data_IF_953463382515
#
_entry.id   IF_953463382515
#
_cell.length_a   1.000
_cell.length_b   1.000
_cell.length_c   1.000
_cell.angle_alpha   90.00
_cell.angle_beta   90.00
_cell.angle_gamma   90.00
#
_symmetry.space_group_name_H-M   'P 1'
#
loop_
_entity.id
_entity.type
_entity.pdbx_description
1 polymer ?
#
# COMPACT_ATOMS: atom_id res chain seq x y z
N UNK A 1 25.75 -4.39 -27.92
CA UNK A 1 24.56 -3.33 -28.05
C UNK A 1 24.31 -2.91 -26.69
N UNK A 2 23.33 -1.75 -26.01
CA UNK A 2 23.03 -1.42 -25.28
C UNK A 2 21.55 -1.75 -24.47
N UNK A 3 21.25 -2.63 -24.29
CA UNK A 3 20.35 -2.67 -23.47
C UNK A 3 18.61 -1.54 -23.98
N UNK A 4 18.05 -2.04 -24.69
CA UNK A 4 16.94 -0.84 -24.70
C UNK A 4 15.97 -0.78 -23.70
N UNK A 5 15.17 0.20 -23.82
CA UNK A 5 14.37 0.94 -22.33
C UNK A 5 12.72 -0.10 -22.57
N UNK A 6 12.60 -0.47 -21.41
CA UNK A 6 11.58 -1.33 -21.39
C UNK A 6 10.30 -0.67 -20.80
N UNK A 7 8.84 -1.00 -21.50
CA UNK A 7 7.79 -0.29 -21.13
C UNK A 7 6.96 -0.89 -20.18
N UNK A 8 6.33 0.11 -19.35
CA UNK A 8 4.93 -0.28 -18.80
C UNK A 8 3.60 0.18 -18.77
N UNK A 9 2.67 -0.74 -19.12
CA UNK A 9 1.37 -0.35 -19.25
C UNK A 9 0.89 -0.08 -18.16
N UNK A 10 -0.10 1.02 -17.87
CA UNK A 10 -1.02 0.84 -16.86
C UNK A 10 -2.15 1.36 -16.96
N UNK A 11 -3.70 1.01 -16.08
CA UNK A 11 -4.39 1.80 -15.58
C UNK A 11 -4.63 2.75 -14.94
N UNK A 12 -4.70 4.06 -14.96
CA UNK A 12 -4.91 4.90 -14.24
C UNK A 12 -6.59 5.24 -13.46
N UNK A 13 -6.69 4.87 -12.49
CA UNK A 13 -8.55 5.35 -12.35
C UNK A 13 -8.31 6.83 -11.45
N UNK A 14 -8.41 7.82 -11.53
CA UNK A 14 -8.10 9.24 -10.58
C UNK A 14 -9.56 10.09 -10.40
N UNK A 15 -10.20 10.53 -9.31
CA UNK A 15 -10.44 11.48 -8.42
C UNK A 15 -9.54 12.90 -8.11
N UNK A 16 -8.75 12.60 -9.09
CA UNK A 16 -7.97 14.54 -9.38
C UNK A 16 -9.23 15.63 -10.46
N UNK A 17 -9.09 16.33 -10.52
CA UNK A 17 -9.03 17.04 -11.39
C UNK A 17 -7.96 17.49 -12.41
N UNK A 18 -8.91 17.46 -13.44
CA UNK A 18 -8.04 17.27 -15.35
C UNK A 18 -7.28 18.94 -15.09
N UNK A 19 -6.43 18.96 -15.41
CA UNK A 19 -5.52 20.22 -15.52
C UNK A 19 -5.67 20.89 -16.54
N UNK A 20 -6.01 20.33 -17.62
CA UNK A 20 -5.93 21.13 -18.84
C UNK A 20 -5.18 21.28 -19.87
N UNK A 21 -3.52 20.73 -19.11
CA UNK A 21 -2.31 21.41 -19.64
C UNK A 21 -2.03 19.34 -20.00
N UNK A 22 -1.81 19.16 -21.59
CA UNK A 22 -0.66 17.70 -21.71
C UNK A 22 -0.16 17.44 -21.15
N UNK A 23 1.17 18.24 -20.36
CA UNK A 23 2.59 18.20 -19.78
C UNK A 23 1.76 17.61 -18.21
N UNK A 24 1.11 17.98 -17.62
CA UNK A 24 0.37 17.57 -16.32
C UNK A 24 -0.69 16.84 -16.43
N UNK A 25 -1.50 16.17 -16.82
CA UNK A 25 -2.35 15.49 -16.71
C UNK A 25 -3.74 15.87 -16.11
N UNK A 26 -3.43 15.91 -14.22
CA UNK A 26 -4.07 16.26 -13.39
C UNK A 26 -3.11 17.17 -12.24
N UNK A 27 -4.56 17.65 -11.44
CA UNK A 27 -3.61 18.35 -10.60
C UNK A 27 -3.86 17.99 -9.02
N UNK A 28 -3.70 18.48 -7.92
CA UNK A 28 -3.92 18.02 -6.76
C UNK A 28 -5.15 18.37 -6.19
N UNK A 29 -6.00 19.04 -7.34
CA UNK A 29 -7.60 19.65 -6.82
C UNK A 29 -8.46 18.21 -7.27
N UNK A 30 -9.78 18.06 -6.40
CA UNK A 30 -10.79 17.11 -5.96
C UNK A 30 -11.26 17.14 -7.72
N UNK A 31 -11.77 16.21 -7.63
CA UNK A 31 -12.89 15.86 -9.39
C UNK A 31 -14.10 14.70 -8.58
N UNK A 32 -15.09 15.53 -8.60
CA UNK A 32 -16.57 14.50 -8.36
C UNK A 32 -16.67 13.21 -9.23
N UNK A 33 -15.99 13.65 -10.89
CA UNK A 33 -16.41 12.79 -11.75
C UNK A 33 -14.59 11.60 -11.56
N UNK A 34 -14.88 10.77 -12.12
CA UNK A 34 -13.76 9.29 -11.81
C UNK A 34 -12.92 9.29 -13.56
N UNK A 35 -11.58 9.85 -13.50
CA UNK A 35 -11.44 9.75 -15.12
C UNK A 35 -10.39 8.63 -14.94
N UNK A 36 -10.01 7.94 -16.00
CA UNK A 36 -9.87 6.80 -16.23
C UNK A 36 -8.55 7.12 -17.71
N UNK A 37 -7.22 6.44 -17.46
CA UNK A 37 -6.26 6.40 -18.40
C UNK A 37 -5.74 5.25 -18.87
N UNK A 38 -5.17 5.11 -19.95
CA UNK A 38 -4.37 4.46 -20.62
C UNK A 38 -3.13 5.10 -20.76
N UNK A 39 -1.77 4.57 -19.57
CA UNK A 39 -0.45 5.37 -19.54
C UNK A 39 0.31 3.74 -20.25
N UNK A 40 1.49 4.74 -20.92
CA UNK A 40 2.71 3.76 -20.62
C UNK A 40 3.82 4.26 -20.66
N UNK A 41 4.55 3.94 -19.22
CA UNK A 41 5.42 4.60 -19.23
C UNK A 41 6.69 3.57 -19.54
N UNK A 42 7.99 4.10 -20.33
CA UNK A 42 9.42 4.15 -20.39
C UNK A 42 9.90 4.16 -19.44
N UNK A 43 10.85 2.87 -19.08
CA UNK A 43 11.56 2.70 -18.38
C UNK A 43 13.30 2.82 -18.56
N UNK A 44 14.24 3.59 -18.59
CA UNK A 44 15.69 3.71 -18.65
C UNK A 44 16.36 1.86 -18.51
N UNK A 45 17.37 1.75 -19.15
CA UNK A 45 17.85 0.51 -18.72
C UNK A 45 18.98 0.49 -17.69
N UNK A 46 19.51 -0.67 -17.47
CA UNK A 46 20.72 -0.07 -16.46
C UNK A 46 20.49 0.43 -14.93
N UNK A 47 19.62 1.01 -14.68
CA UNK A 47 19.19 1.52 -13.22
C UNK A 47 19.14 0.47 -12.56
N UNK A 48 20.06 1.35 -11.10
CA UNK A 48 19.05 0.28 -9.83
C UNK A 48 17.64 0.18 -9.69
N UNK A 49 17.73 -1.27 -9.12
CA UNK A 49 16.24 -1.47 -9.03
C UNK A 49 15.89 -0.77 -7.40
N UNK A 50 14.30 -0.19 -7.35
CA UNK A 50 13.77 0.65 -6.43
C UNK A 50 14.22 1.90 -6.68
N UNK A 51 15.46 2.45 -7.63
CA UNK A 51 15.32 3.63 -8.07
C UNK A 51 14.43 3.93 -9.15
N UNK A 52 14.18 5.78 -9.03
CA UNK A 52 13.57 6.01 -10.12
C UNK A 52 14.23 7.26 -11.05
N UNK A 53 14.71 7.10 -11.91
CA UNK A 53 15.85 8.36 -12.49
C UNK A 53 15.09 9.53 -13.33
N UNK A 54 14.15 10.43 -12.14
CA UNK A 54 13.40 11.59 -12.82
C UNK A 54 13.71 12.47 -13.56
N UNK A 55 12.99 12.35 -15.24
CA UNK A 55 13.62 13.96 -15.85
C UNK A 55 13.83 15.16 -15.38
N UNK A 56 15.00 15.79 -15.48
CA UNK A 56 15.54 17.03 -15.40
C UNK A 56 14.89 18.08 -16.20
N UNK A 57 14.91 17.43 -17.43
CA UNK A 57 14.28 19.11 -18.03
C UNK A 57 13.24 18.09 -19.34
N UNK A 58 12.37 18.89 -19.82
CA UNK A 58 11.64 17.87 -20.92
C UNK A 58 12.11 18.50 -22.21
N UNK A 59 11.76 17.21 -23.39
CA UNK A 59 10.99 16.31 -22.96
C UNK A 59 12.39 15.82 -22.77
N UNK A 60 11.79 14.34 -21.66
CA UNK A 60 12.59 13.04 -21.02
C UNK A 60 13.45 12.62 -22.15
N UNK A 61 14.59 11.79 -21.54
CA UNK A 61 15.43 10.77 -22.71
C UNK A 61 15.38 9.69 -21.88
N UNK A 62 14.09 8.57 -22.78
CA UNK A 62 13.51 7.02 -22.07
C UNK A 62 15.22 6.27 -22.22
N UNK A 63 16.43 6.29 -22.58
CA UNK A 63 17.19 6.13 -22.55
C UNK A 63 18.05 6.65 -20.95
N UNK A 64 17.56 7.20 -20.51
CA UNK A 64 18.42 8.10 -18.98
C UNK A 64 17.41 7.95 -18.15
N UNK A 65 16.25 8.08 -18.75
CA UNK A 65 15.11 8.79 -17.76
C UNK A 65 13.62 8.10 -18.04
N UNK A 66 12.88 8.24 -16.75
CA UNK A 66 11.60 7.62 -16.93
C UNK A 66 10.96 8.49 -17.82
N UNK A 67 9.81 7.85 -18.42
CA UNK A 67 8.72 8.74 -19.55
C UNK A 67 7.67 8.52 -19.63
N UNK A 68 7.13 8.84 -19.59
CA UNK A 68 4.98 8.76 -20.33
C UNK A 68 5.55 9.03 -21.88
N UNK A 69 5.80 7.72 -22.63
CA UNK A 69 5.55 7.74 -23.99
C UNK A 69 4.32 7.20 -24.79
N UNK A 70 3.62 7.43 -23.86
CA UNK A 70 1.66 7.11 -24.48
C UNK A 70 0.93 7.25 -23.32
N UNK A 71 -0.08 7.96 -23.64
CA UNK A 71 -1.36 8.42 -22.86
C UNK A 71 -2.88 8.94 -23.48
N UNK A 72 -3.71 7.42 -23.35
CA UNK A 72 -5.00 7.93 -23.45
C UNK A 72 -6.13 8.23 -22.45
N UNK A 73 -6.82 9.44 -22.54
CA UNK A 73 -8.20 8.78 -21.96
C UNK A 73 -9.14 7.72 -22.39
N UNK A 74 -9.52 7.26 -21.52
CA UNK A 74 -10.44 5.97 -21.69
C UNK A 74 -11.79 6.31 -21.56
N UNK A 75 -13.03 5.60 -21.70
CA UNK A 75 -13.97 5.41 -21.46
C UNK A 75 -14.20 4.04 -20.46
N UNK A 76 -15.25 3.88 -20.04
CA UNK A 76 -15.33 3.02 -18.95
C UNK A 76 -15.32 1.10 -19.64
N UNK A 77 -16.36 1.48 -20.65
CA UNK A 77 -15.89 0.38 -22.07
C UNK A 77 -14.60 0.10 -22.30
N UNK A 78 -13.61 1.13 -22.83
CA UNK A 78 -12.37 1.13 -23.11
C UNK A 78 -11.28 0.93 -22.26
N UNK A 79 -11.72 0.93 -20.64
CA UNK A 79 -11.13 0.88 -19.54
C UNK A 79 -10.91 -0.53 -19.38
N UNK A 80 -12.66 -1.77 -19.95
CA UNK A 80 -12.81 -2.92 -19.39
C UNK A 80 -12.44 -3.76 -21.05
N UNK A 81 -11.88 -2.88 -21.87
CA UNK A 81 -11.36 -4.17 -22.83
C UNK A 81 -9.53 -3.71 -22.64
N UNK A 82 -9.16 -2.63 -21.84
CA UNK A 82 -8.08 -2.45 -21.71
C UNK A 82 -7.05 -3.89 -20.74
N UNK A 83 -8.40 -3.70 -19.81
CA UNK A 83 -8.26 -4.66 -18.89
C UNK A 83 -8.45 -6.29 -19.18
N UNK A 84 -9.03 -6.40 -20.60
CA UNK A 84 -9.37 -7.93 -20.82
C UNK A 84 -8.39 -7.80 -21.76
N UNK A 85 -7.49 -7.12 -22.08
CA UNK A 85 -6.22 -7.16 -22.96
C UNK A 85 -4.79 -7.46 -22.00
N UNK A 86 -4.50 -6.55 -20.96
CA UNK A 86 -3.61 -6.66 -20.13
C UNK A 86 -3.44 -7.84 -18.72
N UNK A 87 -5.01 -8.29 -18.82
CA UNK A 87 -5.17 -9.01 -17.46
C UNK A 87 -4.73 -10.75 -18.20
N UNK A 88 -3.79 -11.39 -17.94
CA UNK A 88 -3.71 -12.46 -18.92
C UNK A 88 -3.75 -13.99 -18.12
N UNK A 89 -3.94 -13.34 -16.84
CA UNK A 89 -3.91 -14.55 -15.69
C UNK A 89 -4.87 -14.41 -14.52
N UNK A 90 -5.91 -13.60 -14.91
CA UNK A 90 -6.44 -12.45 -13.74
C UNK A 90 -6.59 -12.35 -12.70
N UNK A 91 -5.43 -11.80 -12.31
CA UNK A 91 -4.69 -11.47 -11.27
C UNK A 91 -4.60 -9.46 -11.61
N UNK A 92 -4.81 -9.16 -10.85
CA UNK A 92 -5.25 -7.66 -10.44
C UNK A 92 -4.30 -7.00 -9.59
N UNK A 93 -3.37 -5.85 -9.56
CA UNK A 93 -2.66 -5.20 -9.20
C UNK A 93 -3.36 -3.91 -8.91
N UNK A 94 -3.59 -3.35 -7.69
CA UNK A 94 -4.42 -1.93 -7.32
C UNK A 94 -3.81 -1.08 -6.41
N UNK A 95 -2.12 0.08 -6.30
CA UNK A 95 -1.91 0.49 -6.24
C UNK A 95 -2.71 1.55 -5.58
N UNK A 96 -2.47 2.37 -4.50
CA UNK A 96 -3.05 3.80 -3.70
C UNK A 96 -1.87 4.20 -3.03
N UNK A 97 -1.24 5.78 -3.55
CA UNK A 97 -0.22 6.39 -3.06
C UNK A 97 -0.10 7.20 -1.39
N UNK A 98 0.51 7.49 -1.45
CA UNK A 98 0.35 8.23 0.08
C UNK A 98 0.20 9.79 -0.10
N UNK A 99 0.91 10.38 0.98
CA UNK A 99 0.51 11.72 1.31
C UNK A 99 1.87 12.42 0.67
N UNK A 100 1.41 13.64 0.14
CA UNK A 100 2.54 14.83 -0.94
C UNK A 100 2.74 13.74 -1.78
N UNK A 101 2.05 13.70 -3.09
CA UNK A 101 2.42 13.12 -3.84
C UNK A 101 1.87 13.95 -5.07
N UNK A 102 2.52 13.88 -6.36
CA UNK A 102 2.19 14.17 -7.50
C UNK A 102 1.38 13.07 -7.85
N UNK A 103 0.69 13.83 -9.14
CA UNK A 103 0.22 12.56 -9.92
C UNK A 103 1.13 11.67 -10.70
N UNK A 104 2.04 12.47 -11.67
CA UNK A 104 3.32 11.93 -12.15
C UNK A 104 4.41 11.09 -10.90
N UNK A 105 4.41 11.22 -9.64
CA UNK A 105 5.21 11.11 -8.40
C UNK A 105 4.47 9.66 -8.58
N UNK A 106 3.24 9.38 -8.53
CA UNK A 106 2.81 8.32 -8.42
C UNK A 106 2.87 6.85 -9.66
N UNK A 107 2.82 8.30 -10.80
CA UNK A 107 2.49 6.99 -11.84
C UNK A 107 3.91 6.65 -11.65
N UNK A 108 5.40 7.12 -11.70
CA UNK A 108 6.91 6.39 -11.75
C UNK A 108 6.96 5.32 -10.67
N UNK A 109 6.31 5.84 -9.43
CA UNK A 109 6.96 5.03 -8.23
C UNK A 109 6.31 3.78 -8.18
N UNK A 110 4.70 3.64 -9.49
CA UNK A 110 3.96 2.30 -9.62
C UNK A 110 4.95 1.83 -10.60
N UNK A 111 5.18 2.28 -11.58
CA UNK A 111 5.92 1.79 -12.57
C UNK A 111 7.28 1.17 -12.39
N UNK A 112 7.62 1.75 -11.39
CA UNK A 112 9.13 1.67 -11.19
C UNK A 112 8.81 -0.05 -10.17
N UNK A 113 7.69 -0.07 -9.61
CA UNK A 113 7.54 -1.29 -8.66
C UNK A 113 7.04 -2.75 -9.40
N UNK A 114 6.13 -2.33 -10.22
CA UNK A 114 5.95 -3.44 -11.62
C UNK A 114 6.95 -3.63 -12.17
N UNK A 115 7.64 -2.93 -12.72
CA UNK A 115 8.74 -3.19 -13.69
C UNK A 115 10.28 -4.00 -12.74
N UNK A 116 10.23 -3.55 -11.49
CA UNK A 116 11.43 -4.48 -10.61
C UNK A 116 10.99 -5.64 -9.83
N UNK A 117 9.87 -5.96 -9.83
CA UNK A 117 8.96 -6.75 -8.78
C UNK A 117 8.76 -8.08 -9.89
N UNK A 118 8.63 -7.55 -11.33
CA UNK A 118 8.57 -8.70 -12.17
C UNK A 118 6.99 -9.32 -12.10
N UNK A 119 6.11 -8.89 -11.46
CA UNK A 119 4.58 -9.27 -10.89
C UNK A 119 4.05 -9.46 -12.21
N UNK A 120 3.38 -10.21 -12.50
CA UNK A 120 2.55 -10.72 -13.70
C UNK A 120 1.09 -10.58 -12.96
N UNK A 121 0.26 -9.25 -13.07
CA UNK A 121 -1.02 -8.58 -12.77
C UNK A 121 -1.02 -7.56 -13.70
N UNK A 122 -2.45 -7.71 -14.18
CA UNK A 122 -2.67 -6.46 -14.52
C UNK A 122 -2.43 -5.23 -13.84
N UNK A 123 -2.00 -4.17 -13.95
CA UNK A 123 -1.29 -3.01 -12.77
C UNK A 123 -2.47 -1.82 -13.29
N UNK A 124 -2.97 -1.76 -12.01
CA UNK A 124 -4.36 -0.22 -11.73
C UNK A 124 -3.80 0.35 -10.94
N UNK A 125 -3.77 1.91 -10.94
CA UNK A 125 -3.21 3.05 -10.54
C UNK A 125 -4.05 3.48 -9.87
N UNK A 126 -4.79 3.84 -8.54
CA UNK A 126 -5.55 4.84 -7.89
C UNK A 126 -5.03 6.27 -7.37
N UNK A 127 -5.28 7.41 -8.06
CA UNK A 127 -4.53 8.03 -7.66
C UNK A 127 -5.90 9.56 -7.46
N UNK A 128 -5.51 9.61 -5.81
CA UNK A 128 -6.37 10.72 -5.31
C UNK A 128 -5.44 12.27 -4.83
N UNK A 129 -6.47 13.03 -5.00
CA UNK A 129 -6.14 14.55 -5.08
C UNK A 129 -5.43 15.12 -3.71
N UNK A 130 -3.91 14.34 -3.55
CA UNK A 130 -3.16 14.95 -2.72
C UNK A 130 -2.47 16.56 -3.66
N UNK A 131 -2.05 17.24 -2.73
CA UNK A 131 -1.53 18.73 -2.81
C UNK A 131 -0.03 19.02 -3.19
N UNK A 132 0.05 17.31 -2.90
CA UNK A 132 2.36 17.60 -3.08
C UNK A 132 2.40 18.54 -1.84
N UNK A 133 2.20 18.85 -0.98
CA UNK A 133 2.47 19.99 0.27
C UNK A 133 2.37 19.21 1.80
N UNK A 134 3.85 19.72 2.19
CA UNK A 134 3.45 18.95 3.79
C UNK A 134 2.87 20.02 4.65
N UNK A 135 2.06 21.04 4.01
CA UNK A 135 1.80 22.21 4.91
C UNK A 135 -0.02 21.23 4.35
N UNK A 136 -0.15 20.78 3.54
CA UNK A 136 -1.03 20.23 2.83
C UNK A 136 -1.99 18.85 3.57
N UNK A 137 -1.68 18.39 4.58
CA UNK A 137 -1.95 17.62 5.59
C UNK A 137 -3.48 17.06 5.57
N UNK A 138 -3.92 18.33 6.39
CA UNK A 138 -5.62 17.99 6.46
C UNK A 138 -6.34 18.11 5.46
N UNK A 139 -5.67 18.97 4.62
CA UNK A 139 -6.04 18.91 3.12
C UNK A 139 -6.48 17.48 2.09
N UNK A 140 -4.55 16.73 2.40
CA UNK A 140 -4.63 15.44 1.95
C UNK A 140 -5.60 14.25 2.74
N UNK A 141 -5.67 14.84 3.51
CA UNK A 141 -6.42 13.90 4.74
C UNK A 141 -8.13 13.93 4.19
N UNK A 142 -8.51 15.28 3.90
CA UNK A 142 -10.08 15.20 3.66
C UNK A 142 -9.95 14.37 2.29
N UNK A 143 -9.04 14.84 1.38
CA UNK A 143 -9.01 14.36 0.37
C UNK A 143 -8.93 13.19 -0.01
N UNK A 144 -8.31 11.91 0.77
CA UNK A 144 -8.69 10.90 0.91
C UNK A 144 -10.16 10.15 1.30
N UNK A 145 -10.79 11.24 2.32
CA UNK A 145 -12.13 10.68 2.72
C UNK A 145 -13.03 11.10 1.48
N UNK A 146 -12.78 12.48 0.74
CA UNK A 146 -13.55 12.48 -0.58
C UNK A 146 -12.91 11.71 -1.87
N UNK A 147 -12.00 10.58 -1.54
CA UNK A 147 -11.91 10.01 -3.00
C UNK A 147 -12.46 8.63 -2.35
N UNK A 148 -12.93 8.05 -1.10
CA UNK A 148 -13.24 6.84 -1.00
C UNK A 148 -14.28 6.06 -1.57
N UNK A 149 -15.41 6.81 -2.15
CA UNK A 149 -16.82 6.20 -2.95
C UNK A 149 -15.30 5.96 -4.21
N UNK A 150 -15.14 7.07 -4.68
CA UNK A 150 -14.39 6.76 -6.63
C UNK A 150 -13.63 5.70 -5.65
N UNK A 151 -12.73 5.21 -5.09
CA UNK A 151 -11.64 4.24 -5.09
C UNK A 151 -12.30 2.51 -4.59
N UNK A 152 -13.81 3.06 -3.92
CA UNK A 152 -14.51 1.54 -3.62
C UNK A 152 -15.21 1.01 -5.25
N UNK A 153 -15.40 2.08 -6.09
CA UNK A 153 -16.21 1.70 -7.27
C UNK A 153 -15.53 1.24 -7.77
N UNK A 154 -13.93 1.68 -8.04
CA UNK A 154 -12.81 1.27 -8.72
C UNK A 154 -12.92 -0.42 -8.16
N UNK A 155 -12.77 -0.63 -7.05
CA UNK A 155 -12.55 -2.42 -6.51
C UNK A 155 -13.58 -2.86 -7.01
N UNK A 156 -14.67 -2.52 -6.91
CA UNK A 156 -16.07 -3.19 -7.16
C UNK A 156 -16.22 -3.27 -8.39
N UNK A 157 -16.17 -2.62 -9.76
CA UNK A 157 -15.82 -2.87 -10.68
C UNK A 157 -14.80 -3.56 -11.58
N UNK A 158 -13.79 -4.12 -10.17
CA UNK A 158 -12.30 -4.97 -10.86
C UNK A 158 -13.13 -6.33 -10.32
N UNK A 159 -14.03 -6.67 -8.77
CA UNK A 159 -14.56 -7.61 -8.49
C UNK A 159 -15.43 -8.44 -9.35
N UNK A 160 -16.34 -7.27 -9.83
CA UNK A 160 -17.77 -7.79 -10.91
C UNK A 160 -17.36 -8.12 -11.95
N UNK A 161 -15.60 -8.21 -12.95
CA UNK A 161 -15.24 -8.18 -14.09
C UNK A 161 -15.23 -10.22 -13.97
N UNK A 162 -15.67 -10.68 -14.97
CA UNK A 162 -15.16 -12.02 -15.25
C UNK A 162 -14.14 -12.45 -14.84
N UNK A 163 -13.19 -11.56 -15.95
CA UNK A 163 -12.03 -12.06 -16.12
C UNK A 163 -10.96 -11.94 -14.88
N UNK A 164 -11.50 -10.97 -13.84
CA UNK A 164 -11.24 -11.06 -12.62
C UNK A 164 -11.02 -11.90 -11.85
N UNK A 165 -10.25 -13.19 -11.35
CA UNK A 165 -9.84 -14.05 -10.25
C UNK A 165 -9.33 -13.78 -9.10
N UNK A 166 -8.51 -12.38 -9.13
CA UNK A 166 -7.68 -12.32 -7.59
C UNK A 166 -7.61 -10.48 -7.87
N UNK A 167 -7.74 -9.68 -7.05
CA UNK A 167 -7.41 -8.60 -6.58
C UNK A 167 -6.83 -8.06 -5.60
N UNK A 168 -5.57 -7.87 -5.71
CA UNK A 168 -4.60 -7.46 -4.42
C UNK A 168 -4.31 -5.74 -4.30
N UNK A 169 -4.66 -5.32 -3.22
CA UNK A 169 -4.61 -3.87 -2.75
C UNK A 169 -3.69 -3.57 -2.06
N UNK A 170 -2.85 -2.70 -2.37
CA UNK A 170 -1.33 -2.31 -1.94
C UNK A 170 -1.58 -0.48 -1.91
N UNK A 171 -1.40 -0.34 -0.68
CA UNK A 171 -1.58 1.19 -0.08
C UNK A 171 -0.25 1.56 0.63
N UNK A 172 -0.23 2.85 0.27
CA UNK A 172 1.03 3.45 1.48
C UNK A 172 0.67 4.31 1.59
N UNK A 173 1.25 4.73 3.22
CA UNK A 173 1.11 5.70 4.00
C UNK A 173 -0.81 6.31 4.25
N UNK A 174 -0.84 7.51 3.98
CA UNK A 174 -2.07 8.01 4.22
C UNK A 174 -3.08 7.47 3.03
N UNK A 175 -2.66 6.75 1.99
CA UNK A 175 -3.35 5.84 1.08
C UNK A 175 -3.89 4.66 2.15
N UNK A 176 -3.62 4.10 2.80
CA UNK A 176 -3.80 3.38 3.83
C UNK A 176 -4.93 3.19 4.58
N UNK A 177 -5.41 4.14 4.97
CA UNK A 177 -6.44 5.05 5.41
C UNK A 177 -7.58 5.41 4.70
N UNK A 178 -7.10 5.62 3.09
CA UNK A 178 -8.21 5.37 2.15
C UNK A 178 -8.60 4.10 2.10
N UNK A 179 -7.71 3.16 1.94
CA UNK A 179 -8.23 1.64 1.94
C UNK A 179 -8.78 0.98 2.27
N UNK A 180 -8.71 1.05 3.95
CA UNK A 180 -9.32 0.67 5.01
C UNK A 180 -10.55 1.44 4.48
N UNK A 181 -11.27 2.49 4.92
CA UNK A 181 -12.14 3.11 5.13
C UNK A 181 -12.92 2.47 3.58
N UNK A 182 -12.52 2.54 2.52
CA UNK A 182 -13.30 2.01 1.10
C UNK A 182 -13.86 0.65 1.23
N UNK A 183 -13.04 -0.18 1.70
CA UNK A 183 -13.12 -1.57 1.90
C UNK A 183 -14.54 -1.74 3.06
N UNK A 184 -14.03 -1.18 4.55
CA UNK A 184 -15.24 -0.83 5.52
C UNK A 184 -16.11 -0.54 4.61
N UNK A 185 -16.23 0.39 3.70
CA UNK A 185 -17.58 1.32 3.62
C UNK A 185 -18.43 -0.21 2.35
N UNK A 186 -17.61 -0.46 1.69
CA UNK A 186 -17.52 -2.08 0.81
C UNK A 186 -18.39 -3.22 1.69
N UNK A 187 -17.98 -3.39 2.83
CA UNK A 187 -18.46 -4.43 3.75
C UNK A 187 -19.43 -3.71 4.46
N UNK A 188 -19.67 -2.99 4.79
CA UNK A 188 -21.07 -1.87 5.43
C UNK A 188 -22.29 -1.84 4.21
N UNK A 189 -22.34 -2.07 3.09
CA UNK A 189 -22.85 -2.25 1.65
C UNK A 189 -23.34 -3.23 1.48
N UNK A 190 -22.32 -4.28 1.24
CA UNK A 190 -22.81 -5.37 -0.08
C UNK A 190 -22.17 -6.30 1.47
N UNK A 191 -22.56 -6.42 2.87
CA UNK A 191 -22.27 -6.97 3.49
C UNK A 191 -20.76 -8.10 3.75
N UNK A 192 -19.80 -7.66 2.98
CA UNK A 192 -18.90 -8.34 3.04
C UNK A 192 -17.88 -7.54 1.95
N UNK A 193 -16.46 -7.62 2.28
CA UNK A 193 -15.62 -7.14 1.40
C UNK A 193 -15.60 -8.81 -0.12
N UNK A 194 -15.59 -8.12 -1.16
CA UNK A 194 -15.74 -9.21 -2.37
C UNK A 194 -14.93 -10.19 -2.20
N UNK A 195 -14.97 -11.42 -2.42
CA UNK A 195 -14.06 -12.53 -1.93
C UNK A 195 -12.82 -12.33 -3.17
N UNK A 196 -13.19 -11.75 -4.28
CA UNK A 196 -11.71 -11.77 -5.24
C UNK A 196 -10.93 -10.72 -4.43
N UNK A 197 -11.07 -9.65 -3.78
CA UNK A 197 -10.15 -8.90 -3.29
C UNK A 197 -9.92 -9.57 -2.23
N UNK A 198 -8.54 -10.69 -2.61
CA UNK A 198 -8.01 -11.67 -1.84
C UNK A 198 -7.05 -11.23 -0.47
N UNK A 199 -6.24 -10.17 -1.19
CA UNK A 199 -4.76 -9.51 -0.69
C UNK A 199 -4.80 -7.99 -0.29
N UNK A 200 -4.60 -7.64 0.98
CA UNK A 200 -4.43 -6.34 0.98
C UNK A 200 -2.76 -6.02 1.64
N UNK A 201 -2.61 -5.02 1.37
CA UNK A 201 -1.01 -4.98 1.39
C UNK A 201 -0.92 -3.34 2.31
N UNK A 202 -0.95 -3.38 3.47
CA UNK A 202 -0.82 -1.79 3.65
C UNK A 202 0.57 -1.61 4.49
N UNK A 203 1.56 -0.42 3.38
CA UNK A 203 2.89 -0.55 3.17
C UNK A 203 3.17 1.29 4.19
N UNK A 204 3.84 0.86 5.40
CA UNK A 204 4.17 2.08 6.22
C UNK A 204 2.88 2.54 7.24
N UNK A 205 1.29 2.22 7.32
CA UNK A 205 0.44 2.96 7.38
C UNK A 205 0.27 4.08 8.42
N UNK A 206 -0.11 4.97 7.32
CA UNK A 206 -0.67 6.12 8.37
C UNK A 206 -1.74 6.78 9.15
N UNK A 207 -2.45 5.52 9.42
CA UNK A 207 -3.52 5.19 10.29
C UNK A 207 -3.43 4.84 12.06
N UNK A 208 -4.14 5.23 12.68
CA UNK A 208 -4.51 5.49 13.67
C UNK A 208 -4.83 3.60 14.00
N UNK A 209 -3.97 3.23 15.23
CA UNK A 209 -4.05 2.07 15.91
C UNK A 209 -5.94 1.89 16.04
N UNK A 210 -6.60 2.62 16.86
CA UNK A 210 -7.75 2.35 17.20
C UNK A 210 -8.96 2.51 16.52
N UNK A 211 -8.52 3.36 15.60
CA UNK A 211 -9.28 4.13 14.04
C UNK A 211 -9.32 2.27 13.25
N UNK A 212 -8.04 1.73 12.92
CA UNK A 212 -7.86 0.22 12.68
C UNK A 212 -8.78 -0.51 12.92
N UNK A 213 -8.84 -0.60 14.43
CA UNK A 213 -9.32 -1.72 15.30
C UNK A 213 -10.83 -1.85 14.89
N UNK A 214 -11.35 -0.46 14.83
CA UNK A 214 -12.82 -0.30 15.20
C UNK A 214 -12.95 -0.89 13.45
N UNK A 215 -11.97 -0.16 12.49
CA UNK A 215 -12.47 -0.71 10.99
C UNK A 215 -12.18 -1.97 10.79
N UNK A 216 -11.26 -2.56 11.33
CA UNK A 216 -10.54 -4.30 11.79
C UNK A 216 -12.29 -5.13 11.74
N UNK A 217 -12.75 -4.47 12.74
CA UNK A 217 -14.08 -5.00 13.69
C UNK A 217 -14.70 -5.27 12.34
N UNK A 218 -15.27 -3.68 11.96
CA UNK A 218 -16.73 -3.85 10.94
C UNK A 218 -16.21 -4.08 9.79
N UNK A 219 -15.27 -4.50 9.25
CA UNK A 219 -15.01 -5.66 7.98
C UNK A 219 -16.02 -7.17 7.95
N UNK A 220 -16.39 -6.70 9.54
CA UNK A 220 -16.70 -8.47 9.54
C UNK A 220 -16.20 -9.50 9.32
N UNK A 221 -16.59 -10.92 9.59
CA UNK A 221 -15.40 -12.36 9.69
C UNK A 221 -15.11 -12.35 8.26
N UNK A 222 -15.48 -12.12 7.40
CA UNK A 222 -14.89 -12.88 5.83
C UNK A 222 -14.47 -11.76 5.44
N UNK A 223 -12.78 -11.28 5.76
CA UNK A 223 -11.88 -10.51 5.50
C UNK A 223 -10.76 -11.30 4.45
N UNK A 224 -10.06 -9.68 3.39
CA UNK A 224 -9.27 -10.52 3.03
C UNK A 224 -8.10 -10.48 3.78
N UNK A 225 -6.99 -11.31 3.14
CA UNK A 225 -5.92 -11.66 4.20
C UNK A 225 -4.85 -9.74 3.76
N UNK A 226 -4.50 -9.67 5.12
CA UNK A 226 -3.90 -8.81 5.59
C UNK A 226 -2.30 -9.10 5.48
N UNK A 227 -1.34 -7.64 4.83
CA UNK A 227 0.12 -7.82 5.56
C UNK A 227 -0.06 -5.91 6.10
N UNK A 228 0.58 -6.28 6.85
CA UNK A 228 1.01 -4.43 7.11
C UNK A 228 2.72 -4.86 7.13
N UNK A 229 3.30 -3.96 6.82
CA UNK A 229 4.44 -3.44 6.50
C UNK A 229 4.91 -2.26 7.52
N UNK A 230 5.93 -2.19 8.55
CA UNK A 230 5.85 -1.34 9.58
C UNK A 230 7.69 -1.09 9.77
N UNK A 231 7.79 0.06 10.45
CA UNK A 231 9.23 0.70 10.29
C UNK A 231 9.17 1.09 11.58
N UNK A 232 9.60 0.86 12.57
CA UNK A 232 9.67 2.05 14.19
C UNK A 232 10.30 3.54 14.15
N UNK A 233 11.61 3.17 12.90
CA UNK A 233 12.00 3.88 13.01
C UNK A 233 11.64 4.90 11.75
N UNK A 234 10.46 4.93 11.23
CA UNK A 234 10.19 5.21 10.27
C UNK A 234 9.58 6.99 10.83
N UNK A 235 10.18 8.19 9.99
CA UNK A 235 10.31 9.11 10.83
C UNK A 235 9.16 10.02 10.48
N UNK A 236 8.66 9.93 9.05
CA UNK A 236 7.17 10.38 8.46
C UNK A 236 6.34 9.90 9.39
N UNK A 237 5.99 9.09 9.59
CA UNK A 237 5.04 8.76 10.86
C UNK A 237 4.81 9.67 11.74
N UNK A 238 6.43 9.33 12.68
CA UNK A 238 6.82 10.16 13.72
C UNK A 238 6.14 12.10 13.72
N UNK A 239 6.28 12.41 12.72
CA UNK A 239 5.89 13.47 12.16
C UNK A 239 3.99 13.64 11.72
N UNK A 240 3.77 12.51 11.87
CA UNK A 240 1.90 12.93 11.22
C UNK A 240 1.75 12.03 12.74
N UNK A 241 2.33 11.50 13.96
CA UNK A 241 2.02 10.96 15.23
C UNK A 241 1.61 12.58 15.83
N UNK A 242 2.56 13.64 15.71
CA UNK A 242 2.69 14.49 16.42
C UNK A 242 1.66 15.89 15.89
N UNK A 243 1.40 15.36 14.60
CA UNK A 243 0.22 16.16 14.24
C UNK A 243 -1.12 16.01 14.41
N UNK A 244 -1.05 14.44 14.59
CA UNK A 244 -2.47 13.86 14.87
C UNK A 244 -2.70 13.63 16.39
N UNK A 245 -2.13 14.37 17.34
CA UNK A 245 -2.42 14.62 19.24
C UNK A 245 -1.73 13.31 19.72
N UNK A 246 -0.76 13.11 19.32
CA UNK A 246 0.16 12.23 19.47
C UNK A 246 -0.63 10.27 20.12
N UNK A 247 -0.80 10.45 19.03
CA UNK A 247 -1.41 8.83 19.20
C UNK A 247 -0.92 7.65 18.16
N UNK A 248 -0.60 6.67 18.71
CA UNK A 248 -0.19 5.65 17.77
C UNK A 248 -0.90 5.37 16.50
N UNK A 249 0.80 5.15 15.34
CA UNK A 249 0.30 5.33 14.03
C UNK A 249 0.33 3.29 14.27
N UNK A 250 -0.37 2.59 13.02
CA UNK A 250 -0.02 1.10 12.88
C UNK A 250 1.08 0.91 11.99
N UNK A 251 1.82 2.28 11.14
CA UNK A 251 2.74 1.85 10.59
C UNK A 251 4.26 1.36 11.64
N UNK A 252 3.73 2.39 12.62
CA UNK A 252 5.08 2.37 13.71
C UNK A 252 4.80 1.51 15.20
N UNK A 253 3.69 0.35 14.94
CA UNK A 253 3.74 -0.54 16.37
C UNK A 253 5.00 -1.44 15.95
N UNK A 254 5.17 -2.08 17.74
CA UNK A 254 6.16 -2.77 17.61
C UNK A 254 5.25 -4.19 17.72
N UNK A 255 5.34 -4.82 16.55
CA UNK A 255 4.52 -6.74 16.61
C UNK A 255 4.91 -8.10 17.25
N UNK A 256 6.04 -7.43 17.85
CA UNK A 256 6.71 -8.48 18.93
C UNK A 256 6.42 -8.02 20.51
N UNK A 257 5.56 -7.02 20.44
CA UNK A 257 5.24 -6.56 22.10
C UNK A 257 4.17 -6.64 22.15
N UNK A 258 3.27 -6.80 23.55
CA UNK A 258 2.02 -6.70 23.88
C UNK A 258 1.70 -5.50 24.11
N UNK A 259 0.01 -4.91 23.41
CA UNK A 259 -1.06 -6.29 23.11
C UNK A 259 -0.83 -6.62 21.90
N UNK A 260 -0.10 -6.06 20.75
CA UNK A 260 0.01 -5.56 19.43
C UNK A 260 0.23 -7.07 19.06
N UNK A 261 1.28 -7.96 19.62
CA UNK A 261 1.77 -9.30 19.16
C UNK A 261 0.56 -10.52 19.11
N UNK A 262 -0.07 -10.36 20.68
CA UNK A 262 -1.66 -11.04 20.29
C UNK A 262 -2.50 -10.92 19.48
N UNK A 263 -2.93 -9.76 19.41
CA UNK A 263 -4.19 -8.92 18.34
C UNK A 263 -3.87 -9.61 16.78
N UNK A 264 -2.29 -8.74 16.56
CA UNK A 264 -2.18 -9.25 14.81
C UNK A 264 -2.36 -10.46 15.05
N UNK A 265 -1.81 -11.29 15.69
CA UNK A 265 -1.92 -13.02 15.64
C UNK A 265 -3.52 -13.14 15.50
N UNK A 266 -4.12 -13.07 16.66
CA UNK A 266 -5.67 -13.58 16.76
C UNK A 266 -6.43 -13.15 15.42
N UNK A 267 -6.09 -11.76 15.17
CA UNK A 267 -6.31 -11.12 13.62
C UNK A 267 -6.47 -11.88 12.71
N UNK A 268 -5.05 -12.93 12.87
CA UNK A 268 -4.61 -13.33 11.29
C UNK A 268 -3.95 -12.55 10.28
N UNK A 269 -3.44 -11.36 11.14
CA UNK A 269 -2.87 -10.29 10.34
C UNK A 269 -1.06 -10.53 9.99
N UNK A 270 -0.78 -10.56 8.97
CA UNK A 270 0.74 -10.71 8.80
C UNK A 270 1.59 -9.26 8.61
N UNK A 271 2.41 -9.42 9.21
CA UNK A 271 3.47 -8.33 10.06
C UNK A 271 4.85 -8.01 8.99
N UNK A 272 5.03 -7.58 8.50
CA UNK A 272 6.55 -6.95 8.16
C UNK A 272 6.89 -6.50 8.87
N UNK A 273 8.47 -5.93 9.48
CA UNK A 273 8.97 -5.64 10.21
C UNK A 273 10.44 -4.64 9.52
N UNK A 274 10.18 -3.95 8.83
CA UNK A 274 11.42 -3.17 7.91
C UNK A 274 12.44 -2.41 9.03
N UNK A 275 11.99 -2.32 10.32
CA UNK A 275 13.16 -1.18 11.21
C UNK A 275 14.41 -1.71 10.98
N UNK A 276 15.24 -2.71 10.44
CA UNK A 276 16.69 -2.99 10.73
C UNK A 276 17.09 -3.29 9.09
N UNK A 277 16.04 -2.42 8.28
CA UNK A 277 16.40 -2.35 6.47
C UNK A 277 16.84 -1.45 6.40
N UNK A 278 18.06 -1.25 6.09
CA UNK A 278 18.80 0.25 5.59
C UNK A 278 18.56 0.41 4.28
N UNK A 279 18.08 1.21 3.84
CA UNK A 279 17.94 2.19 2.51
C UNK A 279 18.22 3.18 2.04
N UNK A 280 18.73 4.09 0.95
CA UNK A 280 18.88 5.61 0.67
C UNK A 280 17.38 6.25 1.30
N UNK A 281 16.25 6.18 1.60
CA UNK A 281 15.08 7.15 2.24
C UNK A 281 15.70 7.57 3.52
N UNK A 282 15.95 8.80 3.81
CA UNK A 282 16.13 9.57 4.61
C UNK A 282 14.54 9.72 6.12
N UNK A 283 13.83 9.33 5.36
CA UNK A 283 12.48 9.22 6.17
C UNK A 283 12.41 7.66 6.45
N UNK A 284 12.81 6.65 6.35
CA UNK A 284 12.52 5.31 6.08
C UNK A 284 10.89 4.98 6.19
N UNK A 285 10.59 5.69 5.27
CA UNK A 285 8.49 5.37 5.34
C UNK A 285 8.49 4.77 3.53
N UNK A 286 9.32 4.58 3.06
CA UNK A 286 9.59 3.83 1.14
C UNK A 286 10.33 3.08 1.66
N UNK A 287 10.88 2.21 2.45
CA UNK A 287 11.86 1.48 2.49
C UNK A 287 10.82 -0.37 1.62
N UNK A 288 9.71 -0.07 1.81
CA UNK A 288 9.01 -1.39 0.93
C UNK A 288 9.40 -1.13 -0.66
N UNK A 289 9.16 0.30 -1.48
CA UNK A 289 9.32 0.30 -2.54
C UNK A 289 10.76 0.12 -3.02
N UNK A 290 11.42 0.91 -2.10
CA UNK A 290 13.38 0.86 -2.84
C UNK A 290 14.00 -0.34 -1.79
N UNK A 291 13.42 -1.22 -1.03
CA UNK A 291 14.52 -2.25 -1.03
C UNK A 291 14.49 -3.20 -2.10
N UNK A 292 15.35 -3.96 -3.27
CA UNK A 292 15.23 -4.55 -4.39
C UNK A 292 14.80 -6.03 -3.72
N UNK A 293 15.06 -6.31 -2.46
CA UNK A 293 14.56 -7.13 -1.71
C UNK A 293 13.28 -7.52 -1.42
N UNK A 294 12.52 -6.44 -0.82
CA UNK A 294 11.27 -6.36 -0.32
C UNK A 294 10.39 -6.28 -1.72
N UNK A 295 10.73 -5.23 -2.85
CA UNK A 295 10.15 -5.76 -3.75
C UNK A 295 9.77 -7.13 -4.84
N UNK A 296 11.04 -7.64 -4.76
CA UNK A 296 10.94 -9.11 -5.30
C UNK A 296 10.31 -9.98 -4.50
N UNK A 297 10.21 -9.26 -3.16
CA UNK A 297 9.74 -10.61 -2.33
C UNK A 297 8.36 -10.51 -2.46
N UNK A 298 7.56 -9.33 -2.52
CA UNK A 298 6.22 -8.66 -3.17
C UNK A 298 6.02 -9.08 -4.39
N UNK A 299 6.43 -8.57 -5.49
CA UNK A 299 6.90 -9.44 -7.02
C UNK A 299 6.62 -10.95 -6.93
N UNK A 300 7.34 -11.69 -6.03
CA UNK A 300 6.89 -13.08 -6.11
C UNK A 300 5.44 -13.68 -5.52
N UNK A 301 5.34 -12.86 -4.57
CA UNK A 301 3.71 -13.35 -3.68
C UNK A 301 2.52 -13.03 -5.11
N UNK A 302 2.94 -11.47 -5.59
CA UNK A 302 1.94 -11.19 -6.76
C UNK A 302 1.60 -11.72 -7.76
N UNK A 303 3.10 -12.79 -8.11
CA UNK A 303 2.75 -13.54 -9.32
C UNK A 303 2.01 -15.32 -8.76
N UNK A 304 2.14 -15.35 -7.53
CA UNK A 304 1.74 -16.73 -6.96
C UNK A 304 0.54 -16.87 -6.81
N UNK A 305 -0.32 -15.73 -6.02
CA UNK A 305 -1.18 -15.20 -5.66
C UNK A 305 -1.36 -15.43 -4.49
N UNK A 306 -0.70 -16.12 -3.52
CA UNK A 306 -0.25 -16.79 -2.16
C UNK A 306 -0.14 -16.02 -1.44
N UNK A 307 -0.31 -15.91 0.01
CA UNK A 307 0.57 -15.33 0.98
C UNK A 307 2.17 -15.80 1.33
N UNK A 308 2.32 -14.46 1.71
CA UNK A 308 3.61 -14.27 2.50
C UNK A 308 3.89 -15.26 3.04
N UNK A 309 3.22 -15.99 4.06
CA UNK A 309 3.33 -16.85 5.19
C UNK A 309 3.71 -18.21 4.34
N UNK A 310 2.79 -18.72 3.16
CA UNK A 310 3.26 -20.13 2.65
C UNK A 310 4.75 -19.93 2.19
N UNK A 311 5.18 -18.61 1.21
CA UNK A 311 6.31 -18.47 0.52
C UNK A 311 7.23 -18.68 1.53
N UNK A 312 8.00 -20.06 1.61
CA UNK A 312 9.18 -20.16 2.83
C UNK A 312 10.50 -19.72 1.94
N UNK A 313 10.29 -18.81 1.70
CA UNK A 313 11.94 -18.09 1.19
C UNK A 313 12.52 -17.73 2.53
N UNK A 314 13.63 -18.26 2.71
CA UNK A 314 14.43 -18.16 3.85
C UNK A 314 14.90 -16.63 3.68
N UNK A 315 14.71 -15.82 4.09
CA UNK A 315 15.20 -14.38 4.42
C UNK A 315 15.35 -14.16 5.92
N UNK A 316 15.71 -14.88 6.74
CA UNK A 316 15.91 -15.27 8.53
C UNK A 316 17.10 -14.60 8.95
N UNK A 317 18.65 -14.54 8.69
CA UNK A 317 19.78 -14.45 8.99
C UNK A 317 20.45 -13.55 8.95
N UNK A 318 20.22 -12.62 7.82
CA UNK A 318 21.15 -11.76 6.68
C UNK A 318 20.46 -10.41 6.52
N UNK A 319 19.16 -10.29 6.78
CA UNK A 319 18.60 -8.85 5.98
C UNK A 319 17.50 -8.33 7.10
N UNK A 320 18.03 -8.34 8.31
CA UNK A 320 16.80 -7.59 9.31
C UNK A 320 15.52 -7.71 9.16
N UNK A 321 14.85 -8.00 8.01
CA UNK A 321 13.66 -8.27 7.94
C UNK A 321 12.92 -9.33 9.44
N UNK A 322 11.93 -8.87 9.89
CA UNK A 322 11.09 -10.11 10.93
C UNK A 322 9.76 -10.10 10.32
N UNK A 323 9.48 -11.26 10.43
CA UNK A 323 8.02 -11.67 10.13
C UNK A 323 7.32 -11.70 11.25
N UNK A 324 6.04 -11.39 11.54
CA UNK A 324 5.36 -11.87 12.84
C UNK A 324 3.90 -11.90 12.62
N UNK A 325 3.23 -12.90 12.95
CA UNK A 325 1.53 -13.17 12.87
C UNK A 325 1.32 -14.59 11.64
N UNK A 326 0.31 -14.97 11.95
CA UNK A 326 -0.23 -16.45 11.69
C UNK A 326 0.81 -17.26 11.91
N UNK A 327 -0.10 -18.29 12.53
CA UNK A 327 0.74 -19.63 12.92
C UNK A 327 -0.34 -20.60 11.72
N UNK A 328 0.67 -20.93 10.64
CA UNK A 328 -0.04 -22.14 10.04
C UNK A 328 0.59 -23.21 10.87
N UNK A 329 -0.25 -24.37 11.68
CA UNK A 329 -0.13 -25.63 12.28
C UNK A 329 0.87 -26.72 11.15
N UNK A 330 2.25 -26.65 10.92
CA UNK A 330 2.99 -27.40 10.28
C UNK A 330 4.18 -27.58 11.12
N UNK A 331 5.06 -27.40 11.99
CA UNK A 331 6.19 -28.23 11.97
C UNK A 331 7.28 -27.07 12.70
N UNK A 332 7.13 -27.66 14.12
CA UNK A 332 8.29 -27.17 15.14
C UNK A 332 9.44 -26.36 14.81
N UNK A 333 9.87 -24.84 14.73
CA UNK A 333 10.68 -24.09 14.93
C UNK A 333 11.14 -23.68 16.00
N UNK A 334 11.59 -23.98 17.30
CA UNK A 334 12.15 -23.17 18.64
C UNK A 334 13.37 -22.14 17.78
N UNK A 335 12.74 -21.07 17.82
CA UNK A 335 13.39 -19.70 17.91
C UNK A 335 13.73 -19.32 19.23
N UNK A 336 15.25 -19.38 20.21
CA UNK A 336 15.92 -19.02 21.62
C UNK A 336 16.45 -17.73 20.96
N UNK A 337 15.64 -16.72 21.58
CA UNK A 337 16.34 -15.75 21.27
C UNK A 337 17.00 -14.72 22.72
N UNK A 338 18.53 -14.93 22.77
CA UNK A 338 19.78 -14.25 23.87
C UNK A 338 19.60 -13.38 23.96
N UNK A 339 18.87 -12.44 24.60
CA UNK A 339 18.98 -10.76 24.79
C UNK A 339 19.61 -10.48 26.26
N UNK A 340 20.59 -9.56 26.22
CA UNK A 340 21.07 -9.10 27.78
C UNK A 340 19.84 -7.96 28.11
N UNK A 341 19.69 -7.48 29.17
CA UNK A 341 18.84 -6.74 29.65
C UNK A 341 19.88 -5.49 29.53
N UNK A 342 18.97 -4.59 28.75
CA UNK A 342 19.40 -3.21 29.33
C UNK A 342 18.68 -2.35 30.11
N UNK A 343 19.08 -1.75 31.03
CA UNK A 343 18.34 -0.89 32.34
C UNK A 343 17.73 0.13 31.34
N UNK A 344 16.50 0.41 31.17
CA UNK A 344 15.79 1.55 30.91
C UNK A 344 15.91 3.08 32.21
N UNK A 345 16.43 4.25 31.90
CA UNK A 345 15.78 5.12 32.47
C UNK A 345 14.10 5.79 32.69
N UNK A 346 13.88 5.85 33.63
CA UNK A 346 11.95 6.18 33.71
C UNK A 346 12.43 7.55 32.65
N UNK A 347 11.42 7.86 31.81
CA UNK A 347 10.64 9.56 31.81
C UNK A 347 8.92 8.76 31.53
N UNK A 348 7.92 9.67 32.49
CA UNK A 348 6.77 9.78 32.78
C UNK A 348 6.29 9.95 31.07
N UNK A 349 5.33 9.25 30.68
CA UNK A 349 4.95 9.51 29.52
C UNK A 349 3.51 8.42 29.94
N UNK A 350 2.32 9.15 30.34
CA UNK A 350 0.79 8.17 30.43
C UNK A 350 0.76 7.69 29.05
N UNK A 351 0.49 5.62 29.86
CA UNK A 351 -0.22 4.62 29.33
C UNK A 351 -1.52 4.97 28.86
N UNK A 352 -1.71 4.24 27.79
CA UNK A 352 -3.21 4.08 27.88
C UNK A 352 -3.82 2.76 28.55
N UNK A 353 -5.26 2.43 29.23
CA UNK A 353 -5.54 1.50 30.03
C UNK A 353 -5.33 0.49 29.03
N UNK A 354 -5.10 -1.16 29.61
CA UNK A 354 -4.94 -2.22 28.78
C UNK A 354 -6.88 -2.86 28.48
N UNK A 355 -7.97 -2.24 28.75
CA UNK A 355 -9.06 -2.19 28.25
C UNK A 355 -9.88 -2.33 27.79
N UNK A 356 -9.05 -0.44 27.02
CA UNK A 356 -9.95 0.23 26.00
C UNK A 356 -9.45 -0.79 24.44
N UNK A 357 -8.54 -1.35 24.07
CA UNK A 357 -8.47 -1.78 22.87
C UNK A 357 -8.60 -3.35 22.14
N UNK A 358 -9.18 -3.63 23.43
CA UNK A 358 -9.76 -5.26 23.33
C UNK A 358 -11.16 -4.50 23.04
N UNK A 359 -12.25 -3.84 23.32
CA UNK A 359 -13.45 -3.71 23.33
C UNK A 359 -13.30 -3.13 21.93
N UNK A 360 -12.27 -2.20 21.33
CA UNK A 360 -12.23 -1.83 19.98
C UNK A 360 -12.21 -2.86 18.97
N UNK A 361 -11.68 -4.06 18.74
CA UNK A 361 -10.94 -5.55 18.19
C UNK A 361 -12.52 -6.40 18.21
N UNK A 362 -12.66 -6.46 19.31
CA UNK A 362 -14.41 -7.69 19.56
C UNK A 362 -15.15 -6.89 19.02
N UNK A 363 -15.65 -5.64 18.55
CA UNK A 363 -16.81 -4.87 18.95
C UNK A 363 -17.62 -5.13 20.25
N UNK A 364 -18.55 -3.84 20.22
CA UNK A 364 -19.69 -3.57 21.04
C UNK A 364 -20.38 -5.01 21.48
N UNK A 365 -20.72 -5.47 22.53
CA UNK A 365 -21.32 -6.99 22.48
C UNK A 365 -23.25 -6.46 22.46
N UNK A 366 -23.28 -4.94 22.26
CA UNK A 366 -24.81 -4.52 21.84
C UNK A 366 -25.56 -4.19 20.87
N UNK A 367 -24.70 -4.81 20.23
CA UNK A 367 -26.09 -4.74 19.01
C UNK A 367 -25.99 -6.39 18.03
N UNK A 368 -27.04 -6.80 18.43
CA UNK A 368 -27.71 -8.34 17.39
C UNK A 368 -28.72 -7.81 16.67
#
# INVERSE_FOLDING_TARGET
MSPAASDVTMLVATSRKPSGDPATLFTGERSPALSLTDLTISIPPNRASGTVEWPKKLPPNPQKEFAVVAAKGLSIPEARDWLHSHNSNGHVLVFVHGFNNRYEDSVFRFAQFIHDSGAKVAPVLFTWPSRASVLGYNYDKESTNFSRTAFERTLKALADDRSVTDVTVMAHSMGTWLAMESLRQMALQDGQVSPKIKNVILASPDLDVDVFGREWTELGPKKPKFTIIVSRDDRALAVSRLISGNVDRVGQVDPSAEPYKSKLQAAGITVIDLTNVKTNDRLNHSKFAESPEIVKLLGTQLASGQTLTDSRVGLGDGLGIVIAGTIDTVGNVAATTVGAPITAVEGKADKPAPDELETILKGDATTE
#
